data_IF_090462679367
#
_entry.id   IF_090462679367
#
_cell.length_a   1.000
_cell.length_b   1.000
_cell.length_c   1.000
_cell.angle_alpha   90.00
_cell.angle_beta   90.00
_cell.angle_gamma   90.00
#
_symmetry.space_group_name_H-M   'P 1'
#
loop_
_entity.id
_entity.type
_entity.pdbx_description
1 polymer ?
#
# COMPACT_ATOMS: atom_id res chain seq x y z
N UNK A 1 1.08 -4.58 12.37
CA UNK A 1 2.10 -4.26 13.54
C UNK A 1 3.05 -5.35 14.57
N UNK A 2 3.92 -5.69 14.93
CA UNK A 2 4.49 -6.68 15.43
C UNK A 2 5.34 -5.44 16.61
N UNK A 3 5.00 -6.49 17.89
CA UNK A 3 4.97 -5.38 19.43
C UNK A 3 6.63 -6.47 19.82
N UNK A 4 7.20 -6.04 20.02
CA UNK A 4 8.81 -6.92 20.50
C UNK A 4 9.68 -7.30 19.52
N UNK A 5 10.90 -6.98 20.22
CA UNK A 5 12.08 -7.68 19.59
C UNK A 5 12.11 -8.61 18.28
N UNK A 6 11.29 -8.35 16.98
CA UNK A 6 11.73 -9.19 15.74
C UNK A 6 12.78 -9.48 15.38
N UNK A 7 14.09 -9.85 15.84
CA UNK A 7 15.42 -9.58 15.86
C UNK A 7 15.28 -11.29 15.05
N UNK A 8 15.19 -12.10 15.04
CA UNK A 8 15.30 -13.35 14.63
C UNK A 8 14.52 -13.43 13.08
N UNK A 9 13.52 -12.51 12.86
CA UNK A 9 12.72 -12.57 11.46
C UNK A 9 12.94 -11.46 10.55
N UNK A 10 13.95 -10.34 11.27
CA UNK A 10 13.96 -9.34 10.21
C UNK A 10 15.20 -8.59 11.19
N UNK A 11 15.89 -9.58 11.35
CA UNK A 11 17.31 -8.41 12.31
C UNK A 11 17.09 -7.54 12.84
N UNK A 12 18.26 -6.85 13.09
CA UNK A 12 18.56 -5.56 14.09
C UNK A 12 17.56 -4.47 13.57
N UNK A 13 16.03 -4.81 15.03
CA UNK A 13 15.12 -4.00 14.87
C UNK A 13 14.85 -2.67 16.19
N UNK A 14 14.36 -1.95 15.91
CA UNK A 14 14.31 -1.18 17.44
C UNK A 14 13.61 -1.42 18.36
N UNK A 15 13.41 -1.74 19.72
CA UNK A 15 12.85 -2.14 20.75
C UNK A 15 11.67 -2.15 20.68
N UNK A 16 10.99 -1.07 20.15
CA UNK A 16 9.85 -0.92 19.67
C UNK A 16 9.08 -1.44 19.17
N UNK A 17 9.89 -2.68 18.10
CA UNK A 17 8.87 -3.57 17.45
C UNK A 17 8.96 -3.00 15.77
N UNK A 18 8.33 -3.73 15.09
CA UNK A 18 8.99 -3.26 13.38
C UNK A 18 7.29 -3.22 12.84
N UNK A 19 7.23 -2.03 12.15
CA UNK A 19 6.15 -1.72 10.84
C UNK A 19 6.75 -2.44 9.57
N UNK A 20 5.32 -3.09 9.43
CA UNK A 20 5.93 -3.60 7.99
C UNK A 20 4.62 -3.21 6.57
N UNK A 21 5.29 -2.09 6.22
CA UNK A 21 4.69 -1.90 4.67
C UNK A 21 4.35 -2.66 4.02
N UNK A 22 3.26 -3.47 3.06
CA UNK A 22 3.29 -4.07 1.97
C UNK A 22 3.00 -3.71 0.80
N UNK A 23 3.39 -3.64 -0.21
CA UNK A 23 3.18 -2.50 -1.37
C UNK A 23 1.93 -3.54 -2.18
N UNK A 24 0.75 -2.44 -2.73
CA UNK A 24 -0.06 -3.09 -3.83
C UNK A 24 0.32 -4.26 -4.49
N UNK A 25 0.15 -5.14 -5.20
CA UNK A 25 0.32 -6.35 -6.34
C UNK A 25 -0.79 -6.49 -7.13
N UNK A 26 -0.24 -6.80 -8.34
CA UNK A 26 -1.26 -7.28 -9.05
C UNK A 26 -2.11 -8.56 -8.77
N UNK A 27 -3.75 -8.34 -8.91
CA UNK A 27 -4.44 -9.85 -8.86
C UNK A 27 -4.93 -10.12 -9.99
N UNK A 28 -5.27 -11.66 -10.15
CA UNK A 28 -5.63 -12.40 -11.61
C UNK A 28 -6.11 -11.63 -12.54
N UNK A 29 -7.29 -11.21 -11.46
CA UNK A 29 -8.33 -10.09 -12.27
C UNK A 29 -7.98 -8.92 -12.14
N UNK A 30 -8.63 -7.80 -13.64
CA UNK A 30 -8.07 -6.27 -13.73
C UNK A 30 -9.33 -5.87 -12.28
N UNK A 31 -8.44 -4.57 -11.36
CA UNK A 31 -9.34 -4.31 -10.58
C UNK A 31 -8.81 -2.72 -10.36
N UNK A 32 -10.05 -1.90 -10.38
CA UNK A 32 -9.38 -0.29 -10.15
C UNK A 32 -10.00 0.07 -9.20
N UNK A 33 -9.76 1.03 -8.15
CA UNK A 33 -10.10 1.52 -7.05
C UNK A 33 -9.90 3.38 -6.73
N UNK A 34 -10.84 3.97 -6.71
CA UNK A 34 -10.66 5.49 -6.37
C UNK A 34 -11.36 5.69 -5.21
N UNK A 35 -10.96 7.09 -4.62
CA UNK A 35 -11.08 7.33 -3.30
C UNK A 35 -11.10 8.80 -2.91
N UNK A 36 -12.16 9.62 -2.92
CA UNK A 36 -12.32 10.58 -2.39
C UNK A 36 -12.19 10.65 -0.74
N UNK A 37 -10.79 11.88 -0.54
CA UNK A 37 -11.38 12.14 0.69
C UNK A 37 -11.29 13.61 1.26
N UNK A 38 -12.50 13.87 2.01
CA UNK A 38 -12.62 15.38 2.46
C UNK A 38 -12.74 15.43 4.23
N UNK A 39 -12.14 16.65 4.27
CA UNK A 39 -11.89 17.20 5.93
C UNK A 39 -12.03 18.50 6.13
N UNK A 40 -11.45 18.38 7.52
CA UNK A 40 -11.15 20.42 8.13
C UNK A 40 -9.53 20.36 7.50
N UNK A 41 -9.67 21.65 7.81
CA UNK A 41 -8.18 22.56 7.32
C UNK A 41 -7.76 21.80 5.93
N UNK A 42 -8.69 22.14 5.28
CA UNK A 42 -8.55 22.15 3.77
C UNK A 42 -8.00 20.99 3.29
N UNK A 43 -8.73 20.00 3.83
CA UNK A 43 -7.87 18.52 3.32
C UNK A 43 -8.76 18.02 2.13
N UNK A 44 -7.95 17.60 1.44
CA UNK A 44 -8.82 17.38 -0.41
C UNK A 44 -7.80 16.41 -0.48
N UNK A 45 -7.85 15.03 -0.64
CA UNK A 45 -7.16 13.76 -1.61
C UNK A 45 -8.09 13.00 -2.06
N UNK A 46 -7.53 12.48 -3.42
CA UNK A 46 -8.11 11.79 -4.33
C UNK A 46 -7.06 11.15 -3.99
N UNK A 47 -7.13 9.64 -4.12
CA UNK A 47 -6.45 8.08 -4.14
C UNK A 47 -6.76 7.15 -5.36
N UNK A 48 -5.78 7.09 -6.09
CA UNK A 48 -6.37 6.14 -7.53
C UNK A 48 -5.54 4.77 -7.47
N UNK A 49 -5.82 3.93 -7.84
CA UNK A 49 -5.34 2.55 -8.24
C UNK A 49 -5.82 1.53 -8.85
N UNK A 50 -5.17 1.28 -10.02
CA UNK A 50 -5.71 -0.01 -11.08
C UNK A 50 -3.93 -1.21 -10.65
N UNK A 51 -4.94 -2.40 -11.08
CA UNK A 51 -3.81 -3.87 -10.64
C UNK A 51 -4.45 -4.69 -11.91
N UNK A 52 -3.85 -5.95 -12.02
CA UNK A 52 -4.03 -6.96 -12.31
C UNK A 52 -3.32 -7.40 -13.74
N UNK A 53 -3.89 -8.60 -14.48
CA UNK A 53 -2.64 -9.32 -15.19
C UNK A 53 -2.64 -8.76 -16.16
N UNK A 54 -1.24 -8.56 -16.25
CA UNK A 54 -0.56 -7.81 -18.17
C UNK A 54 -0.29 -9.14 -18.98
N UNK A 55 0.03 -10.46 -18.56
CA UNK A 55 -0.09 -11.14 -19.28
C UNK A 55 -0.22 -13.13 -18.78
N UNK A 56 0.08 -14.36 -18.90
CA UNK A 56 0.35 -15.37 -17.83
C UNK A 56 1.11 -15.16 -16.65
N UNK A 57 2.42 -14.59 -17.03
CA UNK A 57 3.30 -14.77 -15.98
C UNK A 57 3.34 -13.29 -15.52
N UNK A 58 3.08 -12.21 -15.84
CA UNK A 58 3.16 -10.65 -15.49
C UNK A 58 2.24 -9.94 -14.87
N UNK A 59 1.92 -9.34 -13.71
CA UNK A 59 0.97 -8.90 -12.98
C UNK A 59 1.56 -7.00 -12.97
N UNK A 60 0.41 -6.12 -13.15
CA UNK A 60 0.96 -4.81 -12.99
C UNK A 60 0.00 -4.39 -11.45
N UNK A 61 0.96 -2.81 -10.77
CA UNK A 61 -0.11 -2.54 -9.89
C UNK A 61 1.02 -0.83 -10.07
N UNK A 62 -0.29 -0.15 -10.87
CA UNK A 62 -0.24 1.54 -10.94
C UNK A 62 -1.82 2.13 -10.14
N UNK A 63 -0.75 3.25 -9.36
CA UNK A 63 -1.61 3.56 -8.10
C UNK A 63 -1.11 5.30 -7.84
N UNK A 64 -1.53 6.30 -7.48
CA UNK A 64 -0.91 7.53 -6.91
C UNK A 64 -2.36 7.82 -6.59
N UNK A 65 -1.71 9.29 -5.66
CA UNK A 65 -2.47 9.89 -4.73
C UNK A 65 -2.43 11.91 -5.13
N UNK A 66 -3.20 12.61 -4.88
CA UNK A 66 -3.33 13.58 -4.83
C UNK A 66 -3.43 14.10 -4.25
N UNK A 67 -3.23 15.70 -3.27
CA UNK A 67 -3.69 15.96 -1.93
C UNK A 67 -3.53 17.49 -2.33
N UNK A 68 -4.68 18.28 -2.01
CA UNK A 68 -4.51 20.03 -2.09
C UNK A 68 -4.97 20.58 -0.99
#
# INVERSE_FOLDING_TARGET
>A
VAKGGAATIYGISAPGGIINYRSKTGGDVVRSTVKGTVGTKDLYRIDFNSNGPLGEDFRYNIGGFYRF
#
